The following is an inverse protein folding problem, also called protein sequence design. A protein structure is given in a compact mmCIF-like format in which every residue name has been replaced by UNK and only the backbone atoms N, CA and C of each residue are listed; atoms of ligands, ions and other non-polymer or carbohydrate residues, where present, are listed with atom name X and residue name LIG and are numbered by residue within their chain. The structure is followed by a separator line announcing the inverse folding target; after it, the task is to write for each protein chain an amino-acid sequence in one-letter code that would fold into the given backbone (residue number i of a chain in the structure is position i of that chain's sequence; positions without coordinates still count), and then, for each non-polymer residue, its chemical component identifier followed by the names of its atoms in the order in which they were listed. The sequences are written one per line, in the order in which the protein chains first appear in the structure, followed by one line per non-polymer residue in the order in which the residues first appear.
data_IF_997051868032
#
_entry.id   IF_997051868032
#
_cell.length_a   1.000
_cell.length_b   1.000
_cell.length_c   1.000
_cell.angle_alpha   90.00
_cell.angle_beta   90.00
_cell.angle_gamma   90.00
#
_symmetry.space_group_name_H-M   'P 1'
#
loop_
_entity.id
_entity.type
_entity.pdbx_description
1 polymer ?
#
# COMPACT_ATOMS: atom_id res chain seq x y z
N UNK A 1 -2.60 -16.24 5.85
CA UNK A 1 -1.97 -15.62 4.99
C UNK A 1 -1.39 -15.86 3.41
N UNK A 2 -2.28 -15.49 2.87
CA UNK A 2 -1.94 -15.98 0.98
C UNK A 2 -1.33 -14.42 0.84
N UNK A 3 -1.54 -13.34 0.79
CA UNK A 3 -0.94 -12.09 0.19
C UNK A 3 0.71 -12.55 0.62
N UNK A 4 1.22 -12.88 2.35
CA UNK A 4 2.32 -12.44 2.33
C UNK A 4 3.29 -13.55 1.99
N UNK A 5 2.33 -15.16 2.09
CA UNK A 5 3.42 -16.20 1.37
C UNK A 5 3.65 -15.82 -0.26
N UNK A 6 2.78 -15.25 -0.96
CA UNK A 6 3.36 -14.49 -2.40
C UNK A 6 3.97 -13.23 -1.98
N UNK A 7 4.51 -12.68 -1.35
CA UNK A 7 5.24 -11.66 -1.04
C UNK A 7 6.73 -12.47 -1.02
N UNK A 8 6.58 -13.03 -0.17
CA UNK A 8 8.14 -13.81 0.65
C UNK A 8 8.47 -14.93 -0.41
N UNK A 9 8.02 -15.69 -1.39
CA UNK A 9 8.24 -15.96 -2.88
C UNK A 9 9.34 -14.92 -3.81
N UNK A 10 8.90 -13.77 -3.81
CA UNK A 10 9.05 -12.64 -4.47
C UNK A 10 10.27 -12.01 -3.60
N UNK A 11 10.07 -12.02 -2.50
CA UNK A 11 11.16 -11.26 -1.82
C UNK A 11 11.84 -12.22 -0.33
N UNK A 12 11.93 -13.38 -0.88
CA UNK A 12 12.91 -14.35 0.15
C UNK A 12 13.82 -14.71 1.25
N UNK A 13 14.41 -12.99 0.97
CA UNK A 13 15.60 -12.27 1.60
C UNK A 13 15.51 -11.67 2.85
N UNK A 14 13.95 -11.31 2.62
CA UNK A 14 13.18 -10.36 3.82
C UNK A 14 13.33 -10.96 4.99
N UNK A 15 13.52 -10.25 6.11
CA UNK A 15 13.22 -10.59 7.61
C UNK A 15 11.60 -10.43 7.36
N UNK A 16 11.18 -11.41 8.51
CA UNK A 16 9.57 -11.73 8.38
C UNK A 16 9.05 -10.81 8.95
N UNK A 17 9.38 -10.23 10.05
CA UNK A 17 9.02 -8.29 10.65
C UNK A 17 8.54 -7.84 9.31
N UNK A 18 9.36 -7.37 8.65
CA UNK A 18 9.84 -6.62 7.51
C UNK A 18 8.34 -6.21 6.27
N UNK A 19 7.89 -8.18 6.63
CA UNK A 19 7.17 -7.84 5.29
C UNK A 19 5.84 -8.07 6.29
N UNK A 20 5.68 -8.28 7.58
CA UNK A 20 4.46 -7.68 8.24
C UNK A 20 4.25 -6.37 8.65
N UNK A 21 4.90 -5.64 8.99
CA UNK A 21 5.17 -4.22 8.73
C UNK A 21 4.89 -3.40 7.21
N UNK A 22 5.28 -4.01 6.04
CA UNK A 22 5.00 -3.02 4.68
C UNK A 22 4.29 -3.88 4.83
N UNK A 23 2.93 -4.67 4.61
CA UNK A 23 1.56 -5.56 4.32
C UNK A 23 0.91 -4.83 5.60
N UNK A 24 0.98 -4.25 6.53
CA UNK A 24 0.41 -2.95 7.59
C UNK A 24 -0.07 -2.27 7.09
N UNK A 25 1.48 -1.21 6.35
CA UNK A 25 1.31 -0.23 5.73
C UNK A 25 0.32 0.06 4.84
N UNK A 26 0.50 -1.05 3.40
CA UNK A 26 -0.03 -0.98 2.61
C UNK A 26 -2.03 -1.95 2.96
N UNK A 27 -2.20 -2.56 3.86
CA UNK A 27 -3.49 -2.79 4.58
C UNK A 27 -4.07 -1.56 5.04
N UNK A 28 -3.38 -0.70 5.92
CA UNK A 28 -3.88 0.80 6.50
C UNK A 28 -4.06 2.05 5.29
N UNK A 29 -3.23 1.80 4.29
CA UNK A 29 -3.34 2.46 2.68
C UNK A 29 -4.69 1.95 2.18
N UNK A 30 -5.21 0.82 1.88
CA UNK A 30 -6.18 0.52 1.82
C UNK A 30 -7.36 0.68 2.32
N UNK A 31 -7.08 0.23 3.80
CA UNK A 31 -8.46 0.65 4.38
C UNK A 31 -8.59 2.09 4.17
N UNK A 32 -8.14 2.94 4.35
CA UNK A 32 -8.23 4.45 3.95
C UNK A 32 -8.75 4.90 2.82
N UNK A 33 -8.46 4.33 1.82
CA UNK A 33 -8.88 4.23 0.18
C UNK A 33 -10.43 3.94 0.26
N UNK A 34 -10.41 2.92 0.76
CA UNK A 34 -11.85 2.43 0.66
C UNK A 34 -12.67 2.81 2.00
N UNK A 35 -12.55 3.76 2.88
CA UNK A 35 -13.26 4.41 3.29
C UNK A 35 -14.20 5.33 3.00
N UNK A 36 -13.42 6.03 1.62
CA UNK A 36 -13.58 7.35 1.17
C UNK A 36 -14.39 8.35 1.81
N UNK A 37 -13.27 8.52 2.71
CA UNK A 37 -13.38 9.58 4.09
C UNK A 37 -14.18 11.22 3.29
N UNK A 38 -13.57 11.37 2.16
CA UNK A 38 -13.35 12.56 1.53
C UNK A 38 -12.09 13.60 2.23
N UNK A 39 -11.17 12.84 2.77
CA UNK A 39 -10.29 13.91 3.60
C UNK A 39 -9.05 14.21 2.26
N UNK A 40 -8.89 12.87 1.26
CA UNK A 40 -7.78 13.55 0.42
C UNK A 40 -8.25 14.68 -0.41
N UNK A 41 -9.31 14.63 -0.63
CA UNK A 41 -10.27 15.90 -1.84
C UNK A 41 -10.28 17.09 -0.73
N UNK A 42 -10.41 17.04 0.50
CA UNK A 42 -10.07 18.55 1.34
C UNK A 42 -8.85 19.08 1.23
N UNK A 43 -8.11 18.03 1.40
CA UNK A 43 -6.28 18.39 1.71
C UNK A 43 -5.82 18.95 0.26
N UNK A 44 -6.36 18.43 -0.67
CA UNK A 44 -5.81 18.17 -2.51
C UNK A 44 -6.61 19.43 -3.03
N UNK A 45 -7.41 19.97 -2.20
CA UNK A 45 -8.26 21.40 -2.95
C UNK A 45 -8.85 20.61 -4.38
N UNK A 46 -9.64 19.16 -3.91
CA UNK A 46 -10.23 18.65 -5.17
C UNK A 46 -9.61 17.82 -6.29
N UNK A 47 -8.31 18.17 -6.33
CA UNK A 47 -7.20 17.89 -7.25
C UNK A 47 -7.07 16.21 -6.89
N UNK A 48 -7.43 15.82 -6.06
CA UNK A 48 -7.45 13.97 -5.74
C UNK A 48 -9.44 13.97 -5.13
N UNK A 49 -9.68 12.65 -5.42
CA UNK A 49 -11.05 12.14 -5.54
C UNK A 49 -11.06 10.93 -4.36
N UNK A 50 -11.38 10.52 -3.46
CA UNK A 50 -11.17 9.69 -3.13
C UNK A 50 -12.04 8.83 -3.47
N UNK A 51 -13.14 8.97 -4.20
CA UNK A 51 -13.58 8.11 -4.81
C UNK A 51 -13.34 7.56 -6.33
N UNK A 52 -12.37 8.42 -6.91
CA UNK A 52 -11.41 7.75 -7.61
C UNK A 52 -10.29 6.44 -7.49
N UNK A 53 -11.05 5.37 -7.66
CA UNK A 53 -10.15 4.12 -7.30
C UNK A 53 -9.51 3.90 -8.73
N UNK A 54 -9.83 4.15 -9.81
CA UNK A 54 -9.21 3.94 -10.92
C UNK A 54 -7.66 4.67 -11.10
N UNK A 55 -7.79 6.17 -10.53
CA UNK A 55 -6.58 6.86 -10.11
C UNK A 55 -5.89 6.45 -9.21
N UNK A 56 -6.47 6.02 -7.77
CA UNK A 56 -5.66 5.94 -6.67
C UNK A 56 -4.88 4.01 -6.69
N UNK A 57 -5.78 3.45 -7.52
CA UNK A 57 -5.40 1.81 -7.62
C UNK A 57 -3.65 1.92 -8.03
N UNK A 58 -3.08 2.62 -9.32
CA UNK A 58 -1.54 2.55 -9.85
C UNK A 58 -0.79 2.75 -9.47
N UNK A 59 -1.39 4.06 -8.03
CA UNK A 59 -0.12 4.80 -7.69
C UNK A 59 -0.26 3.72 -6.03
N UNK A 60 -1.19 3.45 -5.84
CA UNK A 60 -0.99 2.96 -4.44
C UNK A 60 0.08 1.74 -5.08
N UNK A 61 -0.21 0.41 -6.30
CA UNK A 61 0.58 -0.53 -6.32
C UNK A 61 2.29 -0.10 -6.46
N UNK A 62 2.28 1.18 -7.33
CA UNK A 62 3.85 2.24 -7.18
C UNK A 62 4.55 2.16 -6.08
N UNK A 63 3.91 2.97 -4.84
CA UNK A 63 3.97 3.25 -3.71
C UNK A 63 4.46 1.84 -3.13
N UNK A 64 3.35 0.55 -2.60
CA UNK A 64 3.63 -0.19 -1.99
C UNK A 64 4.77 -1.58 -2.85
N UNK A 65 4.88 -1.66 -3.96
CA UNK A 65 6.35 -2.06 -4.54
C UNK A 65 7.84 -1.37 -3.64
N UNK A 66 7.26 -0.12 -4.25
CA UNK A 66 8.82 1.04 -3.77
C UNK A 66 8.78 0.81 -2.47
N UNK A 67 7.97 0.56 -1.18
CA UNK A 67 8.21 0.49 0.22
C UNK A 67 8.24 -1.04 0.04
N UNK A 68 8.18 -2.27 -0.57
CA UNK A 68 8.19 -3.07 0.16
C UNK A 68 10.00 -3.57 -0.28
N UNK A 69 10.63 -3.27 -1.53
CA UNK A 69 11.43 -3.03 -1.75
C UNK A 69 12.27 -2.55 -1.06
N UNK A 70 12.09 -1.40 -0.24
CA UNK A 70 12.61 0.00 0.36
C UNK A 70 12.98 -0.93 1.55
N UNK A 71 12.12 -1.09 2.40
CA UNK A 71 12.09 -1.64 3.86
C UNK A 71 12.50 -3.25 4.06
N UNK A 72 12.22 -4.25 2.62
CA UNK A 72 12.78 -5.68 3.03
C UNK A 72 13.88 -5.76 2.41
N UNK A 73 14.69 -4.86 2.46
CA UNK A 73 16.19 -4.90 1.98
C UNK A 73 16.88 -6.27 2.26
N UNK A 74 18.38 -6.53 1.72
CA UNK A 74 19.03 -7.57 2.50
C UNK A 74 19.69 -7.28 3.37
#
# INVERSE_FOLDING_TARGET
HRLIRVVRRALPYAREEDLFWSYHMLSGSLTLTLAETGRIDTLSGGLCRSEDIAAVTPRMIAYAAAGFRAVCKS
#
